data_IF_016728225857
#
_entry.id   IF_016728225857
#
_cell.length_a   1.000
_cell.length_b   1.000
_cell.length_c   1.000
_cell.angle_alpha   90.00
_cell.angle_beta   90.00
_cell.angle_gamma   90.00
#
_symmetry.space_group_name_H-M   'P 1'
#
loop_
_entity.id
_entity.type
_entity.pdbx_description
1 polymer ?
#
# COMPACT_ATOMS: atom_id res chain seq x y z
N UNK A 1 -29.58 12.18 -4.23
CA UNK A 1 -29.85 11.48 -2.92
C UNK A 1 -28.49 11.39 -2.61
N UNK A 2 -28.36 11.32 -1.55
CA UNK A 2 -26.72 10.84 -0.85
C UNK A 2 -26.18 9.71 -1.35
N UNK A 3 -25.38 9.16 -1.59
CA UNK A 3 -24.78 8.00 -2.24
C UNK A 3 -23.73 7.62 -1.11
N UNK A 4 -24.44 6.58 -0.93
CA UNK A 4 -23.73 5.68 0.54
C UNK A 4 -22.67 4.71 -0.36
N UNK A 5 -21.31 4.61 -0.16
CA UNK A 5 -20.26 3.54 -0.79
C UNK A 5 -19.87 3.01 0.75
N UNK A 6 -19.88 1.78 0.54
CA UNK A 6 -19.72 0.84 1.44
C UNK A 6 -17.72 0.69 1.55
N UNK A 7 -17.43 1.21 2.44
CA UNK A 7 -15.61 1.30 2.53
C UNK A 7 -15.41 0.01 3.52
N UNK A 8 -14.03 -0.59 3.41
CA UNK A 8 -13.34 -1.23 4.02
C UNK A 8 -11.66 -0.75 4.74
N UNK A 9 -11.62 -1.08 5.88
CA UNK A 9 -9.97 -0.87 6.15
C UNK A 9 -9.71 -1.83 6.99
N UNK A 10 -8.16 -2.43 6.28
CA UNK A 10 -8.21 -3.93 6.47
C UNK A 10 -6.79 -3.42 7.60
N UNK A 11 -6.36 -3.86 8.49
CA UNK A 11 -5.42 -3.34 9.78
C UNK A 11 -4.90 -4.79 10.02
N UNK A 12 -3.49 -5.53 10.34
CA UNK A 12 -3.31 -6.64 11.23
C UNK A 12 -2.50 -6.36 11.00
N UNK A 13 -2.00 -7.61 12.01
CA UNK A 13 -0.62 -7.95 12.80
C UNK A 13 0.37 -8.37 11.38
N UNK A 14 1.92 -8.48 11.48
CA UNK A 14 2.51 -9.59 10.79
C UNK A 14 2.37 -11.00 10.78
N UNK A 15 2.86 -11.45 9.52
CA UNK A 15 2.47 -13.09 8.89
C UNK A 15 3.02 -14.14 9.43
N UNK A 16 4.29 -12.99 10.18
CA UNK A 16 5.93 -13.82 10.54
C UNK A 16 6.44 -12.99 10.87
N UNK A 17 7.95 -14.26 11.40
CA UNK A 17 9.18 -13.04 12.04
C UNK A 17 9.30 -12.27 11.09
N UNK A 18 9.95 -11.56 11.75
CA UNK A 18 10.78 -10.12 11.42
C UNK A 18 12.40 -10.56 10.81
N UNK A 19 12.80 -11.57 11.19
CA UNK A 19 13.75 -12.01 11.17
C UNK A 19 13.94 -13.21 9.47
N UNK A 20 13.18 -13.12 9.45
CA UNK A 20 12.28 -13.98 8.39
C UNK A 20 13.47 -13.28 6.76
N UNK A 21 13.64 -13.83 5.67
CA UNK A 21 14.21 -13.38 4.23
C UNK A 21 12.77 -12.29 3.64
N UNK A 22 13.44 -10.90 3.42
CA UNK A 22 12.36 -9.96 2.67
C UNK A 22 11.79 -10.23 2.16
N UNK A 23 11.54 -11.20 1.30
CA UNK A 23 10.86 -11.96 0.20
C UNK A 23 9.59 -13.06 0.95
N UNK A 24 10.32 -13.71 1.81
CA UNK A 24 9.22 -14.95 2.88
C UNK A 24 8.31 -13.84 3.66
N UNK A 25 8.85 -12.59 4.26
CA UNK A 25 7.60 -11.85 5.02
C UNK A 25 6.53 -11.13 4.22
N UNK A 26 7.48 -10.74 2.88
CA UNK A 26 6.21 -9.78 1.79
C UNK A 26 5.25 -10.82 1.19
N UNK A 27 5.58 -12.40 0.75
CA UNK A 27 4.94 -13.07 0.61
C UNK A 27 3.69 -13.74 1.73
N UNK A 28 4.24 -13.72 2.93
CA UNK A 28 3.41 -14.48 4.17
C UNK A 28 2.18 -13.28 4.31
N UNK A 29 2.55 -12.35 4.06
CA UNK A 29 1.64 -10.32 4.57
C UNK A 29 0.87 -10.42 3.19
N UNK A 30 1.44 -10.69 1.98
CA UNK A 30 0.86 -10.88 0.89
C UNK A 30 -0.68 -11.57 1.27
N UNK A 31 -0.35 -12.83 1.55
CA UNK A 31 -1.18 -14.20 1.62
C UNK A 31 -2.18 -13.75 2.51
N UNK A 32 -1.68 -13.19 3.76
CA UNK A 32 -2.71 -12.95 4.99
C UNK A 32 -3.34 -11.92 4.56
N UNK A 33 -3.45 -10.79 3.53
CA UNK A 33 -3.91 -9.43 3.44
C UNK A 33 -4.75 -9.95 2.22
N UNK A 34 -4.46 -11.53 1.57
CA UNK A 34 -5.68 -11.59 0.38
C UNK A 34 -6.85 -12.52 0.88
N UNK A 35 -6.71 -12.97 2.13
CA UNK A 35 -7.72 -13.58 2.70
C UNK A 35 -9.02 -12.38 3.26
N UNK A 36 -8.45 -11.35 3.74
CA UNK A 36 -8.87 -10.05 3.96
C UNK A 36 -9.73 -9.00 2.49
N UNK A 37 -8.69 -9.39 1.92
CA UNK A 37 -9.34 -8.67 0.47
C UNK A 37 -10.29 -9.61 0.14
N UNK A 38 -10.42 -11.01 0.20
CA UNK A 38 -11.17 -11.87 -0.75
C UNK A 38 -12.89 -11.86 -0.35
N UNK A 39 -12.52 -11.58 1.26
CA UNK A 39 -13.91 -11.50 2.50
C UNK A 39 -14.40 -10.43 2.39
N UNK A 40 -13.43 -8.65 1.95
CA UNK A 40 -14.40 -7.66 2.01
C UNK A 40 -14.87 -8.07 0.39
N UNK A 41 -14.38 -8.00 -0.37
CA UNK A 41 -14.90 -8.08 -1.87
C UNK A 41 -16.37 -9.21 -2.07
N UNK A 42 -16.23 -10.15 -1.17
CA UNK A 42 -17.85 -11.05 -0.92
C UNK A 42 -18.69 -10.46 -0.56
N UNK A 43 -17.87 -9.33 0.75
CA UNK A 43 -19.04 -8.81 1.16
C UNK A 43 -19.73 -7.50 0.46
N UNK A 44 -19.06 -7.01 -0.56
CA UNK A 44 -19.82 -5.89 -1.08
C UNK A 44 -18.93 -4.97 -1.10
N UNK A 45 -17.96 -5.09 -0.45
CA UNK A 45 -16.76 -3.78 -0.06
C UNK A 45 -16.73 -2.82 -1.69
N UNK A 46 -16.73 -1.63 -1.70
CA UNK A 46 -16.56 -0.86 -2.87
C UNK A 46 -15.23 -0.11 -2.94
N UNK A 47 -14.97 0.10 -1.53
CA UNK A 47 -13.47 0.86 -1.63
C UNK A 47 -12.52 0.48 -0.58
N UNK A 48 -11.91 -0.35 -0.56
CA UNK A 48 -10.59 -0.81 0.40
C UNK A 48 -9.70 -0.21 0.51
N UNK A 49 -9.01 0.38 1.40
CA UNK A 49 -7.37 0.77 2.16
C UNK A 49 -7.14 -0.22 3.11
N UNK A 50 -5.50 -0.84 2.70
CA UNK A 50 -4.79 -1.69 3.58
C UNK A 50 -4.34 -0.60 4.32
N UNK A 51 -3.32 -1.57 5.75
CA UNK A 51 -2.58 -0.55 6.12
C UNK A 51 -1.20 -0.15 5.76
N UNK A 52 -0.81 0.65 6.01
CA UNK A 52 0.71 1.53 5.69
C UNK A 52 1.70 0.56 5.48
N UNK A 53 2.47 0.37 4.21
CA UNK A 53 3.08 -0.81 3.97
C UNK A 53 3.08 -2.18 4.05
N UNK A 54 1.94 -2.34 3.83
CA UNK A 54 1.75 -4.01 4.16
C UNK A 54 2.10 -4.99 4.06
N UNK A 55 2.91 -5.01 3.23
CA UNK A 55 3.70 -6.13 2.35
C UNK A 55 4.84 -6.69 2.84
N UNK A 56 5.22 -5.53 4.47
CA UNK A 56 6.14 -5.65 5.78
C UNK A 56 5.64 -5.47 7.00
N UNK A 57 6.80 -5.36 7.86
CA UNK A 57 6.69 -4.61 9.08
C UNK A 57 6.73 -3.15 9.19
N UNK A 58 6.41 -2.40 9.91
CA UNK A 58 6.76 -1.28 10.34
C UNK A 58 8.60 -1.12 10.88
N UNK A 59 9.36 -1.09 9.50
CA UNK A 59 10.27 -1.35 10.01
C UNK A 59 11.48 -0.15 10.33
N UNK A 60 10.52 0.88 10.08
CA UNK A 60 11.12 1.97 10.71
C UNK A 60 12.01 2.48 12.07
N UNK A 61 11.21 1.84 12.89
CA UNK A 61 11.68 1.71 14.03
C UNK A 61 13.11 1.48 14.11
N UNK A 62 13.73 0.95 13.17
CA UNK A 62 15.06 0.55 12.99
C UNK A 62 15.76 1.44 11.70
N UNK A 63 17.08 1.63 11.83
CA UNK A 63 17.82 2.05 10.90
C UNK A 63 18.82 0.61 10.24
N UNK A 64 18.03 -0.23 9.34
CA UNK A 64 18.52 -0.89 9.15
C UNK A 64 18.83 -1.57 7.35
N UNK A 65 20.02 -1.02 6.71
CA UNK A 65 20.11 -1.55 5.29
C UNK A 65 19.05 -2.48 4.33
N UNK A 66 18.86 -3.41 5.39
CA UNK A 66 18.61 -4.88 4.80
C UNK A 66 16.87 -4.60 4.49
N UNK A 67 16.13 -3.38 4.61
CA UNK A 67 15.15 -3.20 4.01
C UNK A 67 14.90 -2.28 2.78
N UNK A 68 15.73 -2.03 2.29
CA UNK A 68 15.62 -1.24 1.04
C UNK A 68 15.38 -2.70 0.06
N UNK A 69 15.85 -3.63 0.57
CA UNK A 69 15.33 -5.16 -0.57
C UNK A 69 13.93 -5.34 -0.42
N UNK A 70 13.61 -4.12 0.50
CA UNK A 70 11.54 -4.69 0.50
C UNK A 70 10.74 -3.96 -0.77
N UNK A 71 11.68 -2.88 -1.28
CA UNK A 71 10.87 -1.93 -2.38
C UNK A 71 10.28 -2.76 -3.50
N UNK A 72 9.52 -1.72 -4.32
CA UNK A 72 9.01 -2.25 -5.62
C UNK A 72 8.93 -0.73 -6.54
N UNK A 73 8.51 -1.26 -7.64
CA UNK A 73 8.24 0.01 -8.71
C UNK A 73 6.74 -0.21 -8.56
N UNK A 74 6.59 1.57 -8.60
CA UNK A 74 4.62 1.54 -9.02
C UNK A 74 4.83 2.12 -10.56
N UNK A 75 3.98 1.63 -10.98
CA UNK A 75 3.11 1.08 -11.11
C UNK A 75 3.60 -0.72 -11.35
N UNK A 76 4.62 -0.76 -12.20
CA UNK A 76 5.16 -1.74 -12.22
C UNK A 76 5.40 -3.08 -11.66
N UNK A 77 5.57 -2.85 -10.52
CA UNK A 77 6.07 -4.27 -9.12
C UNK A 77 4.78 -5.12 -9.31
N UNK A 78 5.66 -6.54 -8.55
CA UNK A 78 4.64 -7.69 -8.54
C UNK A 78 3.40 -7.35 -7.62
N UNK A 79 3.26 -6.71 -6.60
CA UNK A 79 2.04 -6.59 -5.61
C UNK A 79 1.21 -5.49 -6.29
N UNK A 80 1.31 -4.53 -6.89
CA UNK A 80 0.54 -3.50 -7.96
C UNK A 80 0.04 -4.11 -8.88
N UNK A 81 0.66 -5.20 -9.46
CA UNK A 81 -0.18 -5.81 -10.48
C UNK A 81 -1.19 -6.87 -9.77
N UNK A 82 -0.55 -7.47 -9.10
CA UNK A 82 -1.44 -8.33 -8.58
C UNK A 82 -2.88 -7.50 -8.06
N UNK A 83 -2.83 -6.54 -6.89
CA UNK A 83 -3.58 -5.79 -6.63
C UNK A 83 -4.85 -5.26 -8.10
N UNK A 84 -4.79 -4.82 -9.21
CA UNK A 84 -5.03 -4.33 -10.24
C UNK A 84 -6.21 -5.68 -10.49
N UNK A 85 -5.34 -6.93 -10.57
CA UNK A 85 -5.95 -8.17 -10.87
C UNK A 85 -7.23 -8.06 -9.88
N UNK A 86 -7.05 -8.28 -8.59
CA UNK A 86 -7.86 -8.15 -7.42
C UNK A 86 -8.75 -7.35 -7.35
N UNK A 87 -8.83 -5.93 -7.62
CA UNK A 87 -9.55 -5.32 -8.11
C UNK A 87 -10.56 -5.29 -9.01
N UNK A 88 -10.23 -5.92 -10.22
CA UNK A 88 -11.43 -5.99 -11.10
C UNK A 88 -11.87 -7.03 -10.83
N UNK A 89 -11.43 -8.23 -10.05
CA UNK A 89 -12.06 -9.46 -10.04
C UNK A 89 -13.43 -9.03 -9.15
N UNK A 90 -12.98 -8.05 -8.39
CA UNK A 90 -14.28 -8.11 -6.97
C UNK A 90 -15.01 -6.52 -7.49
N UNK A 91 -14.56 -6.30 -8.40
CA UNK A 91 -15.21 -4.57 -8.86
C UNK A 91 -14.94 -4.20 -7.57
N UNK A 92 -13.89 -3.55 -7.17
CA UNK A 92 -13.46 -2.97 -5.91
C UNK A 92 -12.34 -1.95 -6.01
N UNK A 93 -12.44 -0.58 -5.68
CA UNK A 93 -11.23 0.13 -5.74
C UNK A 93 -10.06 -0.22 -4.73
N UNK A 94 -9.25 -0.21 -4.88
CA UNK A 94 -8.00 -0.43 -3.51
C UNK A 94 -6.75 0.49 -3.78
N UNK A 95 -6.55 0.98 -2.49
CA UNK A 95 -5.76 1.80 -1.92
C UNK A 95 -4.55 0.54 -1.41
N UNK A 96 -3.23 0.73 -2.47
CA UNK A 96 -2.66 -0.03 -1.97
C UNK A 96 -1.05 0.06 -1.64
N UNK A 97 -0.88 0.91 -0.02
CA UNK A 97 0.14 1.38 0.54
C UNK A 97 1.68 0.27 0.38
N UNK A 98 2.67 1.10 -0.35
CA UNK A 98 3.48 0.31 -0.68
C UNK A 98 4.91 1.15 -0.21
N UNK A 99 6.24 0.32 -0.21
CA UNK A 99 7.98 0.76 0.05
C UNK A 99 8.19 0.85 -1.51
N UNK A 100 8.04 2.01 -2.31
CA UNK A 100 8.26 2.50 -3.61
C UNK A 100 9.42 2.77 -3.63
N UNK A 101 10.23 2.55 -4.89
CA UNK A 101 11.71 2.57 -5.89
C UNK A 101 11.08 3.29 -6.81
N UNK A 102 11.59 4.71 -7.27
CA UNK A 102 11.48 5.57 -8.23
C UNK A 102 12.63 5.78 -9.49
N UNK A 103 13.43 4.81 -8.97
CA UNK A 103 15.14 5.20 -9.78
C UNK A 103 15.84 4.49 -8.33
N UNK A 104 17.08 4.38 -9.10
CA UNK A 104 18.33 3.89 -8.44
C UNK A 104 18.23 4.46 -6.96
N UNK A 105 18.31 4.17 -6.05
CA UNK A 105 18.22 4.56 -4.42
C UNK A 105 16.97 5.86 -4.50
N UNK A 106 16.52 5.62 -4.61
CA UNK A 106 15.02 7.06 -4.68
C UNK A 106 13.99 6.57 -4.37
N UNK A 107 13.67 6.27 -3.20
CA UNK A 107 12.44 5.63 -1.93
C UNK A 107 11.55 6.23 -1.29
N UNK A 108 10.41 6.04 -1.90
CA UNK A 108 9.06 6.64 -1.27
C UNK A 108 7.97 5.72 -0.62
N UNK A 109 7.86 6.18 1.00
CA UNK A 109 6.11 5.73 1.07
C UNK A 109 4.87 5.94 0.10
N UNK A 110 4.36 5.00 -0.70
CA UNK A 110 3.61 5.24 -1.52
C UNK A 110 2.17 4.52 -1.17
N UNK A 111 1.24 5.30 -1.67
CA UNK A 111 0.05 4.59 -1.90
C UNK A 111 -0.71 4.64 -3.41
N UNK A 112 -0.46 3.41 -3.83
CA UNK A 112 -0.85 3.71 -5.73
C UNK A 112 -2.29 3.41 -5.38
N UNK A 113 -3.48 3.80 -6.40
CA UNK A 113 -5.02 3.99 -6.55
C UNK A 113 -5.82 3.03 -7.67
N UNK A 114 -6.20 2.01 -7.34
CA UNK A 114 -6.57 1.48 -8.68
C UNK A 114 -8.13 1.36 -8.47
N UNK A 115 -8.40 1.45 -9.70
CA UNK A 115 -9.89 1.31 -9.92
C UNK A 115 -10.57 0.11 -10.09
N UNK A 116 -11.88 0.26 -9.79
CA UNK A 116 -12.74 -1.52 -9.63
C UNK A 116 -12.74 -2.34 -11.03
N UNK A 117 -12.14 -1.22 -12.37
CA UNK A 117 -12.09 -2.31 -13.02
C UNK A 117 -10.45 -2.88 -13.31
N UNK A 118 -9.61 -2.71 -12.42
CA UNK A 118 -8.53 -2.69 -12.35
C UNK A 118 -7.67 -1.84 -13.00
N UNK A 119 -7.77 -0.72 -13.75
CA UNK A 119 -6.93 -0.16 -14.00
C UNK A 119 -6.58 1.11 -12.51
N UNK A 120 -5.08 1.19 -12.78
CA UNK A 120 -3.71 1.91 -12.40
C UNK A 120 -4.07 3.47 -12.38
N UNK A 121 -4.76 4.11 -11.34
CA UNK A 121 -5.73 5.68 -11.61
C UNK A 121 -4.17 6.77 -11.13
N UNK A 122 -2.71 6.26 -10.48
CA UNK A 122 -1.93 6.81 -10.24
C UNK A 122 -1.18 6.86 -8.44
N UNK A 123 -1.13 7.24 -8.08
CA UNK A 123 -0.35 7.43 -6.91
C UNK A 123 0.33 8.48 -5.92
N UNK A 124 -0.17 8.44 -4.36
CA UNK A 124 0.34 9.51 -3.56
C UNK A 124 1.54 8.84 -2.85
N UNK A 125 2.37 10.24 -2.92
CA UNK A 125 3.34 10.33 -2.04
C UNK A 125 3.70 10.49 -0.89
N UNK A 126 3.66 10.17 0.51
CA UNK A 126 3.55 10.90 1.83
C UNK A 126 4.31 11.76 1.72
N UNK A 127 3.82 12.87 2.25
CA UNK A 127 4.74 14.21 2.37
C UNK A 127 4.99 14.81 3.60
N UNK A 128 4.81 14.21 4.32
CA UNK A 128 5.57 14.63 5.88
C UNK A 128 6.14 13.22 5.98
N UNK A 129 7.35 13.35 6.33
CA UNK A 129 8.44 12.22 6.61
C UNK A 129 8.49 12.43 7.84
N UNK A 130 8.25 11.58 9.38
CA UNK A 130 8.96 11.59 10.49
C UNK A 130 10.24 11.42 10.84
N UNK A 131 10.97 12.08 11.66
CA UNK A 131 11.97 11.35 12.11
C UNK A 131 12.60 11.65 13.82
N UNK A 132 12.15 11.15 14.59
CA UNK A 132 12.34 11.43 15.86
C UNK A 132 12.10 10.03 16.26
N UNK A 133 13.16 10.14 17.83
CA UNK A 133 12.57 9.44 19.10
C UNK A 133 10.81 9.07 19.25
N UNK A 134 10.93 7.77 19.81
CA UNK A 134 11.39 6.45 20.18
C UNK A 134 12.06 5.57 18.86
N UNK A 135 11.53 5.88 18.08
CA UNK A 135 11.66 5.22 16.56
C UNK A 135 10.91 5.30 15.21
N UNK A 136 10.36 6.27 15.05
CA UNK A 136 10.47 6.53 13.94
C UNK A 136 11.10 7.66 13.02
N UNK A 137 12.19 6.16 12.34
CA UNK A 137 13.34 6.87 12.01
C UNK A 137 13.03 7.33 10.25
N UNK A 138 11.84 6.78 9.92
CA UNK A 138 11.49 7.36 7.97
C UNK A 138 12.20 8.33 7.34
N UNK A 139 13.04 9.08 7.74
CA UNK A 139 14.01 9.84 6.95
C UNK A 139 14.94 8.95 6.53
N UNK A 140 15.05 8.22 6.93
CA UNK A 140 16.37 6.77 6.84
C UNK A 140 16.04 6.25 5.53
N UNK A 141 14.72 6.16 5.07
CA UNK A 141 14.19 4.95 4.15
C UNK A 141 13.55 6.17 3.18
N UNK A 142 13.07 7.26 3.38
CA UNK A 142 11.66 8.03 2.52
C UNK A 142 12.20 9.04 2.06
N UNK A 143 12.44 9.46 1.15
CA UNK A 143 11.84 10.97 0.50
C UNK A 143 10.88 11.66 1.08
N UNK A 144 10.47 13.07 1.02
CA UNK A 144 9.18 13.64 1.05
C UNK A 144 8.68 13.63 -0.47
N UNK A 145 7.44 12.98 -0.44
CA UNK A 145 6.41 12.99 -1.59
C UNK A 145 6.47 14.38 -2.47
N UNK A 146 6.26 13.89 -3.47
CA UNK A 146 7.01 15.33 -4.57
C UNK A 146 5.53 15.24 -5.66
N UNK A 147 4.49 14.89 -5.42
CA UNK A 147 3.25 14.56 -6.02
C UNK A 147 2.28 15.49 -5.47
N UNK A 148 2.26 16.17 -5.15
CA UNK A 148 0.99 17.24 -4.19
C UNK A 148 0.55 16.09 -3.73
N UNK A 149 -1.02 16.48 -3.71
CA UNK A 149 -2.13 16.04 -2.90
C UNK A 149 -3.22 15.31 -4.00
N UNK A 150 -2.76 14.69 -4.79
CA UNK A 150 -4.27 14.14 -5.72
C UNK A 150 -4.88 13.71 -5.00
N UNK A 151 -5.84 13.61 -5.77
CA UNK A 151 -7.44 13.25 -5.87
C UNK A 151 -8.05 12.38 -7.17
N UNK A 152 -7.86 10.91 -6.93
CA UNK A 152 -8.20 10.17 -7.93
C UNK A 152 -10.11 10.18 -7.77
N UNK A 153 -10.83 10.36 -9.12
CA UNK A 153 -11.91 9.62 -9.88
C UNK A 153 -12.40 8.47 -9.97
N UNK A 154 -12.84 8.05 -9.23
CA UNK A 154 -12.75 6.13 -9.61
C UNK A 154 -14.63 5.99 -9.31
N UNK A 155 -14.61 4.62 -9.58
CA UNK A 155 -15.97 3.89 -10.11
C UNK A 155 -17.14 4.48 -8.94
N UNK A 156 -16.89 4.69 -7.88
CA UNK A 156 -17.98 4.86 -6.52
C UNK A 156 -17.63 6.23 -6.22
N UNK A 157 -16.13 7.04 -6.09
CA UNK A 157 -16.12 8.58 -4.78
C UNK A 157 -14.44 8.95 -6.09
N UNK A 158 -14.73 10.19 -5.09
CA UNK A 158 -13.31 11.21 -5.32
C UNK A 158 -12.49 10.24 -4.14
N UNK A 159 -11.37 10.48 -4.39
CA UNK A 159 -10.87 9.36 -3.08
C UNK A 159 -9.28 10.34 -3.39
N UNK A 160 -9.09 11.01 -2.30
CA UNK A 160 -7.71 11.88 -1.51
C UNK A 160 -7.18 10.32 -0.18
N UNK A 161 -5.84 10.46 -0.73
CA UNK A 161 -4.85 9.80 -0.02
C UNK A 161 -3.84 10.49 1.20
#
# INVERSE_FOLDING_TARGET
>A
MPRIVKAGLIQTSHACSTAEPIETIREANIAKHMSLIERAGQEGVQLLCMQEIFTGPYFCAEQSPRWYDAVEAIPDGPTTRLMQQVAKKYEMVIVVPLYEEDGAGIYYNTAAVIDADGTYLGKYRKNHIPHCAPGFWEKFYFRPGNLGYPVFETAFAKVGV
#
